data_IF_189613529880
#
_entry.id   IF_189613529880
#
_cell.length_a   1.000
_cell.length_b   1.000
_cell.length_c   1.000
_cell.angle_alpha   90.00
_cell.angle_beta   90.00
_cell.angle_gamma   90.00
#
_symmetry.space_group_name_H-M   'P 1'
#
loop_
_entity.id
_entity.type
_entity.pdbx_description
1 polymer ?
#
# COMPACT_ATOMS: atom_id res chain seq x y z
N UNK A 1 7.82 19.77 10.09
CA UNK A 1 6.72 19.77 10.60
C UNK A 1 5.65 19.87 9.56
N UNK A 2 4.60 19.06 9.43
CA UNK A 2 3.61 19.20 8.00
C UNK A 2 2.51 19.65 8.61
N UNK A 3 1.37 20.60 8.03
CA UNK A 3 0.51 21.42 8.51
C UNK A 3 -0.71 20.21 8.72
N UNK A 4 -0.27 19.02 7.64
CA UNK A 4 -1.15 17.77 8.39
C UNK A 4 -1.10 17.39 9.15
N UNK A 5 0.09 17.04 10.01
CA UNK A 5 0.49 16.00 11.36
C UNK A 5 -0.15 17.28 12.29
N UNK A 6 0.06 18.53 12.40
CA UNK A 6 -0.39 19.61 13.39
C UNK A 6 -2.06 19.42 13.43
N UNK A 7 -2.82 19.43 12.51
CA UNK A 7 -4.37 19.69 12.08
C UNK A 7 -4.89 18.07 13.12
N UNK A 8 -3.54 16.73 12.73
CA UNK A 8 -4.39 15.90 13.37
C UNK A 8 -4.19 15.29 14.79
N UNK A 9 -2.91 16.18 15.29
CA UNK A 9 -2.58 15.82 17.08
C UNK A 9 -3.98 16.75 17.89
N UNK A 10 -4.37 18.22 16.79
CA UNK A 10 -4.94 18.52 17.85
C UNK A 10 -6.46 18.22 17.78
N UNK A 11 -7.15 17.35 16.80
CA UNK A 11 -8.22 16.55 16.57
C UNK A 11 -8.13 15.33 17.72
N UNK A 12 -7.21 14.96 17.76
CA UNK A 12 -6.95 13.78 18.96
C UNK A 12 -7.39 14.03 20.36
N UNK A 13 -6.07 15.24 20.89
CA UNK A 13 -6.00 15.61 22.08
C UNK A 13 -7.26 16.54 21.99
N UNK A 14 -8.07 16.99 21.51
CA UNK A 14 -9.71 18.03 21.86
C UNK A 14 -10.45 16.52 21.87
N UNK A 15 -10.73 15.81 20.89
CA UNK A 15 -11.24 14.66 21.24
C UNK A 15 -11.18 14.09 22.57
N UNK A 16 -9.90 13.53 23.15
CA UNK A 16 -9.90 13.34 24.71
C UNK A 16 -10.28 14.32 25.53
N UNK A 17 -10.13 15.09 25.11
CA UNK A 17 -9.58 16.25 26.37
C UNK A 17 -10.70 16.73 26.73
N UNK A 18 -11.74 16.64 25.84
CA UNK A 18 -13.58 17.65 26.04
C UNK A 18 -14.20 16.20 25.43
N UNK A 19 -13.83 15.03 25.15
CA UNK A 19 -15.20 14.10 25.04
C UNK A 19 -15.80 14.26 24.00
N UNK A 20 -15.45 14.64 23.08
CA UNK A 20 -16.01 15.09 21.50
C UNK A 20 -15.81 13.66 20.86
N UNK A 21 -17.12 13.98 19.75
CA UNK A 21 -17.23 12.46 18.98
C UNK A 21 -16.48 13.23 17.81
N UNK A 22 -16.01 12.24 17.37
CA UNK A 22 -14.96 13.08 16.08
C UNK A 22 -15.62 12.19 14.89
N UNK A 23 -16.32 12.28 13.50
CA UNK A 23 -16.58 11.85 12.58
C UNK A 23 -15.04 12.29 11.68
N UNK A 24 -14.48 11.52 11.30
CA UNK A 24 -13.64 11.98 9.87
C UNK A 24 -13.64 10.48 8.20
N UNK A 25 -13.94 11.11 7.64
CA UNK A 25 -13.64 10.73 6.15
C UNK A 25 -12.45 10.92 5.67
N UNK A 26 -11.61 10.26 5.21
CA UNK A 26 -10.39 9.81 4.78
C UNK A 26 -9.79 9.33 3.30
N UNK A 27 -9.51 9.44 2.47
CA UNK A 27 -8.85 8.41 1.90
C UNK A 27 -7.58 7.70 2.09
N UNK A 28 -6.91 8.47 2.55
CA UNK A 28 -4.93 8.36 3.08
C UNK A 28 -5.65 7.29 4.42
N UNK A 29 -5.03 5.84 4.54
CA UNK A 29 -4.86 4.93 5.19
C UNK A 29 -4.33 5.17 6.78
N UNK A 30 -3.31 5.87 6.47
CA UNK A 30 -1.93 6.55 7.48
C UNK A 30 -3.02 7.66 8.38
N UNK A 31 -3.71 8.65 7.52
CA UNK A 31 -4.74 9.47 8.34
C UNK A 31 -5.59 8.65 9.23
N UNK A 32 -6.73 7.79 8.86
CA UNK A 32 -7.50 6.99 9.57
C UNK A 32 -6.62 6.41 10.63
N UNK A 33 -5.15 5.49 10.47
CA UNK A 33 -4.80 4.91 11.90
C UNK A 33 -4.06 6.17 12.81
N UNK A 34 -4.13 7.50 12.37
CA UNK A 34 -3.26 8.12 13.61
C UNK A 34 -4.30 8.66 14.08
N UNK A 35 -5.38 9.06 13.61
CA UNK A 35 -7.07 9.69 14.48
C UNK A 35 -7.82 8.82 15.03
N UNK A 36 -8.01 7.84 14.41
CA UNK A 36 -9.55 7.12 14.54
C UNK A 36 -9.36 6.14 15.63
N UNK A 37 -9.89 5.17 16.52
CA UNK A 37 -10.02 4.13 17.33
C UNK A 37 -10.82 2.91 16.59
N UNK A 38 -11.91 3.71 15.77
CA UNK A 38 -12.97 2.40 14.57
C UNK A 38 -12.78 2.99 13.46
N UNK A 39 -13.12 2.07 12.19
CA UNK A 39 -13.37 2.46 11.24
C UNK A 39 -14.36 1.90 10.33
N UNK A 40 -15.54 2.34 9.77
CA UNK A 40 -15.98 2.29 9.38
C UNK A 40 -16.08 2.15 7.76
N UNK A 41 -16.23 1.57 6.79
CA UNK A 41 -16.27 1.07 5.23
C UNK A 41 -17.52 1.03 4.81
N UNK A 42 -18.16 2.14 4.27
CA UNK A 42 -19.20 1.86 3.58
C UNK A 42 -19.04 1.91 1.91
N UNK A 43 -19.94 0.79 1.14
CA UNK A 43 -19.86 0.47 -0.31
C UNK A 43 -21.60 0.47 -0.71
N UNK A 44 -21.93 1.26 -1.55
CA UNK A 44 -23.14 1.08 -2.23
C UNK A 44 -24.28 1.10 -1.03
N UNK A 45 -23.90 2.09 0.44
CA UNK A 45 -24.81 2.31 1.22
C UNK A 45 -25.26 0.67 2.27
N UNK A 46 -23.93 -0.03 1.63
CA UNK A 46 -24.07 -1.04 3.04
C UNK A 46 -22.52 -1.08 3.83
N UNK A 47 -22.62 -1.14 5.12
CA UNK A 47 -21.58 -0.90 5.64
C UNK A 47 -20.63 -2.78 5.71
N UNK A 48 -19.42 -2.67 5.12
CA UNK A 48 -18.89 -3.63 4.97
C UNK A 48 -17.67 -4.28 5.82
N UNK A 49 -17.03 -2.75 6.01
CA UNK A 49 -16.47 -3.10 7.06
C UNK A 49 -16.39 -1.91 8.42
N UNK A 50 -16.25 -2.75 9.44
CA UNK A 50 -17.02 -1.57 10.93
C UNK A 50 -16.30 -2.83 12.04
N UNK A 51 -14.97 -2.06 12.12
CA UNK A 51 -13.45 -2.59 13.26
C UNK A 51 -12.75 -1.48 13.75
N UNK A 52 -12.34 -1.78 15.10
CA UNK A 52 -10.91 -1.19 15.35
C UNK A 52 -10.30 -1.10 14.71
N UNK A 53 -9.62 0.06 14.97
CA UNK A 53 -8.49 0.97 13.97
C UNK A 53 -7.37 -0.48 13.47
N UNK A 54 -6.81 -1.07 14.65
CA UNK A 54 -5.74 -1.68 15.05
C UNK A 54 -5.76 -2.99 14.00
N UNK A 55 -7.79 -3.96 14.36
CA UNK A 55 -7.92 -4.75 13.07
C UNK A 55 -8.14 -4.09 11.78
N UNK A 56 -8.09 -2.94 11.35
CA UNK A 56 -7.83 -2.49 10.31
C UNK A 56 -6.79 -2.48 9.39
N UNK A 57 -5.37 -2.25 10.21
CA UNK A 57 -4.37 -2.50 10.23
C UNK A 57 -3.55 -3.58 9.80
N UNK A 58 -4.13 -4.79 10.45
CA UNK A 58 -3.88 -5.95 10.11
C UNK A 58 -4.83 -6.78 8.75
N UNK A 59 -5.30 -6.23 8.60
CA UNK A 59 -6.12 -6.70 7.20
C UNK A 59 -5.70 -5.81 6.14
N UNK A 60 -5.17 -4.51 6.28
CA UNK A 60 -5.19 -3.77 4.75
C UNK A 60 -3.17 -3.44 4.93
N UNK A 61 -2.46 -3.88 6.02
CA UNK A 61 -0.88 -3.50 5.62
C UNK A 61 -0.10 -5.17 5.76
N UNK A 62 -1.55 -5.98 6.23
CA UNK A 62 -0.84 -6.96 5.76
C UNK A 62 0.02 -7.80 4.65
N UNK A 63 -0.54 -7.08 3.63
CA UNK A 63 -0.01 -7.58 1.64
C UNK A 63 0.69 -6.13 1.56
N UNK A 64 1.27 -6.08 0.57
CA UNK A 64 2.03 -5.02 -0.42
C UNK A 64 1.64 -5.57 -2.00
N UNK A 65 2.19 -4.67 -2.87
CA UNK A 65 1.86 -5.19 -4.25
C UNK A 65 3.50 -4.10 -4.19
N UNK A 66 4.21 -5.37 -4.66
CA UNK A 66 5.77 -4.53 -5.43
C UNK A 66 5.84 -4.77 -6.88
N UNK A 67 5.74 -3.80 -7.47
CA UNK A 67 6.38 -3.76 -9.06
C UNK A 67 7.53 -3.64 -9.32
N UNK A 68 8.26 -4.56 -10.29
CA UNK A 68 9.63 -4.52 -10.43
C UNK A 68 9.90 -4.16 -11.85
N UNK A 69 10.21 -3.13 -12.31
CA UNK A 69 10.54 -2.80 -13.95
C UNK A 69 12.22 -3.43 -14.03
N UNK A 70 12.14 -4.39 -15.00
CA UNK A 70 13.11 -4.80 -15.41
C UNK A 70 13.75 -5.08 -17.17
N UNK A 71 15.13 -4.98 -17.54
CA UNK A 71 15.36 -4.88 -18.47
C UNK A 71 15.29 -5.84 -19.61
N UNK A 72 14.30 -6.59 -19.32
CA UNK A 72 14.01 -8.35 -20.13
C UNK A 72 14.47 -9.41 -19.58
N UNK A 73 14.65 -9.75 -18.21
CA UNK A 73 14.39 -10.52 -17.24
C UNK A 73 13.63 -10.41 -16.14
N UNK A 74 12.21 -11.38 -15.68
CA UNK A 74 11.59 -11.77 -15.20
C UNK A 74 12.46 -12.02 -13.64
N UNK A 75 12.36 -10.79 -12.98
CA UNK A 75 12.81 -10.93 -11.73
C UNK A 75 12.05 -12.51 -10.73
N UNK A 76 13.23 -13.58 -10.56
CA UNK A 76 12.68 -14.68 -9.93
C UNK A 76 12.98 -14.83 -8.60
N UNK A 77 12.16 -14.73 -7.17
CA UNK A 77 12.02 -14.55 -6.19
C UNK A 77 11.40 -15.77 -5.60
N UNK A 78 12.38 -16.71 -4.60
CA UNK A 78 11.91 -17.57 -4.04
C UNK A 78 12.01 -16.89 -2.35
N UNK A 79 10.73 -16.45 -1.33
CA UNK A 79 10.75 -16.01 -0.16
C UNK A 79 9.80 -16.41 -0.28
N UNK A 80 9.58 -16.88 1.58
CA UNK A 80 8.17 -16.76 2.16
C UNK A 80 6.90 -15.59 2.15
N UNK A 81 5.92 -16.12 1.63
CA UNK A 81 5.07 -15.00 1.64
C UNK A 81 5.03 -14.38 0.32
N UNK A 82 6.01 -14.43 -0.42
CA UNK A 82 6.38 -13.77 -1.46
C UNK A 82 5.48 -14.43 -2.83
N UNK A 83 4.05 -13.75 -3.62
CA UNK A 83 4.01 -14.38 -4.62
C UNK A 83 3.37 -13.72 -5.90
N UNK A 84 3.94 -14.51 -6.94
CA UNK A 84 4.16 -13.50 -8.24
C UNK A 84 2.74 -13.29 -8.84
N UNK A 85 1.87 -12.17 -9.09
CA UNK A 85 0.71 -12.01 -9.80
C UNK A 85 1.08 -12.13 -10.63
N UNK A 86 1.55 -11.16 -11.67
CA UNK A 86 1.85 -11.13 -12.96
C UNK A 86 3.58 -10.88 -13.28
N UNK A 87 3.74 -11.18 -14.70
CA UNK A 87 5.01 -11.19 -15.25
C UNK A 87 5.29 -10.90 -16.52
N UNK A 88 5.45 -9.85 -16.93
CA UNK A 88 5.56 -9.18 -18.17
C UNK A 88 6.80 -9.32 -18.72
N UNK A 89 7.77 -9.43 -19.95
CA UNK A 89 8.73 -8.86 -20.34
C UNK A 89 9.38 -7.66 -19.49
N UNK A 90 8.81 -6.94 -19.32
CA UNK A 90 9.54 -5.67 -18.43
C UNK A 90 8.96 -5.06 -17.03
N UNK A 91 8.26 -6.19 -16.41
CA UNK A 91 7.84 -5.95 -15.58
C UNK A 91 7.18 -7.10 -15.02
N UNK A 92 7.79 -7.24 -13.45
CA UNK A 92 7.15 -8.45 -12.38
C UNK A 92 6.40 -7.59 -11.15
N UNK A 93 5.57 -7.72 -11.18
CA UNK A 93 4.32 -7.75 -9.79
C UNK A 93 4.19 -8.94 -9.20
N UNK A 94 4.83 -8.65 -7.39
CA UNK A 94 4.77 -9.49 -6.49
C UNK A 94 4.09 -9.04 -5.50
N UNK A 95 2.91 -9.76 -5.07
CA UNK A 95 2.16 -9.74 -3.57
C UNK A 95 3.20 -10.34 -2.69
N UNK A 96 3.15 -9.64 -1.43
CA UNK A 96 4.17 -10.20 -0.55
C UNK A 96 3.04 -9.80 0.74
N UNK A 97 3.36 -10.60 1.64
CA UNK A 97 2.97 -10.96 2.92
C UNK A 97 3.78 -10.04 3.63
N UNK A 98 3.58 -9.37 4.71
CA UNK A 98 4.68 -7.97 4.95
C UNK A 98 4.82 -8.70 6.48
N UNK A 99 3.73 -9.99 7.29
CA UNK A 99 3.65 -10.38 7.91
C UNK A 99 5.34 -11.54 8.22
N UNK A 100 5.26 -12.67 6.72
CA UNK A 100 5.93 -13.41 6.49
C UNK A 100 7.33 -12.77 5.84
N UNK A 101 7.38 -12.16 5.28
CA UNK A 101 9.06 -11.26 5.10
C UNK A 101 8.79 -9.56 4.63
N UNK A 102 9.44 -8.96 5.28
CA UNK A 102 9.91 -7.93 4.95
C UNK A 102 10.11 -7.15 3.93
N UNK A 103 9.36 -5.96 3.63
CA UNK A 103 9.46 -5.67 1.98
C UNK A 103 10.89 -5.21 1.65
N UNK A 104 11.83 -4.81 2.53
CA UNK A 104 13.52 -4.44 2.35
C UNK A 104 13.91 -6.18 1.73
N UNK A 105 13.81 -6.90 2.51
CA UNK A 105 14.54 -8.31 2.10
C UNK A 105 13.95 -8.71 0.45
N UNK A 106 12.39 -8.32 0.15
CA UNK A 106 12.30 -8.86 -0.98
C UNK A 106 13.37 -7.52 -2.54
N UNK A 107 13.33 -6.59 -1.44
CA UNK A 107 13.61 -5.52 -2.66
C UNK A 107 15.45 -6.35 -2.77
N UNK A 108 16.02 -6.29 -1.65
CA UNK A 108 17.11 -6.40 -1.44
C UNK A 108 17.55 -7.95 -2.30
N UNK A 109 16.68 -9.17 -2.59
CA UNK A 109 17.09 -10.12 -3.08
C UNK A 109 16.55 -10.24 -4.86
N UNK A 110 15.47 -9.07 -4.65
CA UNK A 110 15.35 -8.20 -6.39
C UNK A 110 16.48 -7.71 -6.95
N UNK A 111 17.09 -6.79 -6.46
CA UNK A 111 17.96 -5.85 -6.57
C UNK A 111 19.48 -7.26 -7.09
N UNK A 112 19.81 -8.52 -6.08
CA UNK A 112 20.88 -9.25 -6.18
C UNK A 112 20.79 -10.10 -7.81
N UNK A 113 19.22 -9.99 -8.09
CA UNK A 113 19.17 -10.74 -9.67
C UNK A 113 19.72 -9.97 -11.19
N UNK A 114 20.02 -8.76 -10.73
CA UNK A 114 20.22 -7.60 -11.82
C UNK A 114 19.59 -7.15 -12.23
N UNK A 115 19.44 -6.28 -13.18
CA UNK A 115 18.60 -5.33 -14.32
C UNK A 115 17.23 -4.74 -13.82
N UNK A 116 16.79 -4.98 -12.53
CA UNK A 116 16.25 -3.55 -11.88
C UNK A 116 16.47 -1.76 -11.96
N UNK A 117 15.46 -1.75 -12.63
CA UNK A 117 15.93 -0.44 -13.41
C UNK A 117 14.97 0.66 -11.99
N UNK A 118 13.18 0.31 -11.58
CA UNK A 118 12.36 0.62 -11.09
C UNK A 118 11.95 -0.30 -10.33
N UNK A 119 11.61 0.55 -8.91
CA UNK A 119 11.17 0.06 -7.88
C UNK A 119 9.61 0.52 -7.43
N UNK A 120 8.24 -0.10 -7.52
CA UNK A 120 7.17 0.88 -7.05
C UNK A 120 6.56 -0.04 -6.08
N UNK A 121 5.93 0.17 -4.94
CA UNK A 121 5.51 -0.18 -3.98
C UNK A 121 3.92 0.15 -4.12
N UNK A 122 3.08 -0.82 -3.69
CA UNK A 122 1.53 -0.32 -3.11
C UNK A 122 1.04 -0.84 -2.41
N UNK A 123 -0.11 -0.28 -1.77
CA UNK A 123 -1.42 -1.50 -0.72
C UNK A 123 -2.36 -2.19 -1.75
N UNK A 124 -2.21 -3.45 -1.45
CA UNK A 124 -3.63 -3.97 -2.72
C UNK A 124 -4.57 -3.53 -2.81
N UNK A 125 -4.78 -2.70 -1.52
CA UNK A 125 -6.21 -2.20 -1.66
C UNK A 125 -6.30 -0.46 -2.19
N UNK A 126 -5.05 0.48 -1.76
CA UNK A 126 -4.39 1.32 -2.83
C UNK A 126 -4.48 1.28 -3.91
N UNK A 127 -5.41 1.62 -4.75
CA UNK A 127 -5.23 1.88 -6.26
C UNK A 127 -6.45 2.21 -7.05
N UNK A 128 -7.48 3.61 -7.02
CA UNK A 128 -7.65 3.51 -7.68
C UNK A 128 -7.21 3.34 -9.14
N UNK A 129 -7.75 3.47 -10.45
CA UNK A 129 -8.14 2.79 -11.62
C UNK A 129 -6.72 3.59 -12.14
N UNK A 130 -5.92 2.45 -12.03
CA UNK A 130 -4.61 2.40 -12.89
C UNK A 130 -4.81 1.61 -14.46
N UNK A 131 -6.12 1.83 -14.98
CA UNK A 131 -6.18 1.68 -16.54
C UNK A 131 -5.45 3.20 -17.04
N UNK A 132 -4.09 2.78 -17.20
CA UNK A 132 -3.13 3.75 -17.61
C UNK A 132 -1.99 3.18 -18.11
N UNK A 133 -1.33 1.83 -18.40
CA UNK A 133 -0.34 1.34 -18.93
C UNK A 133 -0.01 1.27 -20.18
N UNK A 134 -0.02 2.47 -20.83
CA UNK A 134 0.39 2.96 -22.21
C UNK A 134 1.57 2.26 -21.95
N UNK A 135 2.41 1.51 -22.33
CA UNK A 135 3.78 1.16 -23.37
C UNK A 135 3.78 1.90 -24.11
N UNK A 136 4.04 2.71 -24.25
CA UNK A 136 4.27 3.67 -25.55
C UNK A 136 6.54 3.21 -25.55
N UNK A 137 6.30 2.31 -26.70
CA UNK A 137 7.40 1.61 -26.75
C UNK A 137 8.49 2.77 -27.47
N UNK A 138 9.79 2.96 -27.00
CA UNK A 138 10.66 3.51 -26.96
C UNK A 138 10.94 3.59 -28.70
N UNK A 139 10.98 4.76 -29.78
CA UNK A 139 10.93 5.40 -30.96
C UNK A 139 12.51 6.33 -31.03
N UNK A 140 13.18 5.29 -30.89
CA UNK A 140 14.67 6.53 -31.00
C UNK A 140 14.88 6.22 -32.73
N UNK A 141 15.24 8.12 -33.18
CA UNK A 141 15.16 8.14 -34.38
C UNK A 141 14.02 9.14 -35.53
#
# INVERSE_FOLDING_TARGET
MTAKAAIRDFIREHARDHGQTVLLTSHDTRDIELVCDRVIVVNQGRIVVDQPTDQLRRRFLGRKIITFQSAGQAVSLNLPGVTRRASEAHATILEVDTKLTRVEQVIAAAMADGGIEDVTIEDPHGGGDRRDLRLDPCGVT
#
